data_IF_499785276461
#
_entry.id   IF_499785276461
#
_cell.length_a   1.000
_cell.length_b   1.000
_cell.length_c   1.000
_cell.angle_alpha   90.00
_cell.angle_beta   90.00
_cell.angle_gamma   90.00
#
_symmetry.space_group_name_H-M   'P 1'
#
loop_
_entity.id
_entity.type
_entity.pdbx_description
1 polymer ?
#
# COMPACT_ATOMS: atom_id res chain seq x y z
N UNK A 1 -21.19 28.83 43.46
CA UNK A 1 -21.48 28.57 42.33
C UNK A 1 -20.39 28.00 41.05
N UNK A 2 -19.00 28.26 41.85
CA UNK A 2 -18.08 28.12 41.06
C UNK A 2 -17.57 26.84 40.58
N UNK A 3 -18.03 25.87 41.61
CA UNK A 3 -17.83 24.44 41.24
C UNK A 3 -18.68 23.44 40.63
N UNK A 4 -19.63 23.93 39.94
CA UNK A 4 -20.64 23.50 38.99
C UNK A 4 -20.25 23.67 37.62
N UNK A 5 -19.16 24.78 37.36
CA UNK A 5 -18.79 24.93 36.49
C UNK A 5 -17.89 24.57 35.85
N UNK A 6 -17.02 24.08 36.63
CA UNK A 6 -15.82 23.33 36.24
C UNK A 6 -16.35 21.94 35.79
N UNK A 7 -17.19 21.10 36.46
CA UNK A 7 -17.77 20.16 36.13
C UNK A 7 -18.32 19.86 34.33
N UNK A 8 -19.01 21.52 34.45
CA UNK A 8 -20.05 21.42 32.84
C UNK A 8 -18.98 21.43 32.12
N UNK A 9 -17.32 21.99 32.23
CA UNK A 9 -16.23 22.20 30.93
C UNK A 9 -15.63 21.38 31.19
N UNK A 10 -15.47 20.07 32.18
CA UNK A 10 -14.93 18.87 31.93
C UNK A 10 -15.69 17.61 31.13
N UNK A 11 -16.96 17.64 30.70
CA UNK A 11 -17.63 17.10 30.41
C UNK A 11 -17.95 17.45 28.57
N UNK A 12 -17.54 18.38 28.37
CA UNK A 12 -17.15 19.41 26.88
C UNK A 12 -16.14 18.57 26.30
N UNK A 13 -14.71 18.05 26.71
CA UNK A 13 -14.18 17.88 26.47
C UNK A 13 -14.10 16.34 25.51
N UNK A 14 -15.19 15.81 25.74
CA UNK A 14 -15.24 14.20 24.94
C UNK A 14 -15.13 15.10 23.15
N UNK A 15 -14.25 15.05 22.87
CA UNK A 15 -14.19 14.71 21.22
C UNK A 15 -12.89 15.64 20.48
N UNK A 16 -11.70 15.52 20.88
CA UNK A 16 -10.16 15.95 20.60
C UNK A 16 -10.27 14.96 19.87
N UNK A 17 -10.86 15.24 18.18
CA UNK A 17 -10.16 14.17 17.07
C UNK A 17 -9.31 15.18 16.35
N UNK A 18 -8.01 15.10 16.94
CA UNK A 18 -6.88 15.49 16.99
C UNK A 18 -5.58 14.49 15.83
N UNK A 19 -5.82 13.43 16.28
CA UNK A 19 -5.58 12.59 15.34
C UNK A 19 -6.45 11.74 14.34
N UNK A 20 -6.21 12.18 13.02
CA UNK A 20 -6.87 12.04 11.82
C UNK A 20 -6.26 11.14 11.30
N UNK A 21 -5.67 9.26 11.77
CA UNK A 21 -5.08 8.10 11.17
C UNK A 21 -5.67 8.01 9.07
N UNK A 22 -6.66 9.23 8.90
CA UNK A 22 -7.16 9.40 7.08
C UNK A 22 -5.91 8.84 6.29
N UNK A 23 -4.88 9.89 6.58
CA UNK A 23 -3.59 9.43 5.54
C UNK A 23 -2.83 8.37 5.77
N UNK A 24 -2.99 7.84 6.99
CA UNK A 24 -2.10 6.58 6.52
C UNK A 24 -2.69 5.34 6.22
N UNK A 25 -4.41 5.34 6.85
CA UNK A 25 -4.73 4.43 6.21
C UNK A 25 -4.65 4.17 4.39
N UNK A 26 -5.95 5.35 4.24
CA UNK A 26 -5.45 5.44 2.55
C UNK A 26 -4.45 5.54 1.95
N UNK A 27 -3.09 5.65 2.16
CA UNK A 27 -1.63 4.78 1.89
C UNK A 27 -1.70 3.45 1.99
N UNK A 28 -1.76 2.99 2.68
CA UNK A 28 -2.03 1.80 3.58
C UNK A 28 -2.56 0.41 2.66
N UNK A 29 -4.20 1.23 2.66
CA UNK A 29 -5.11 0.32 1.55
C UNK A 29 -4.56 -0.02 0.20
N UNK A 30 -4.02 0.33 -0.70
CA UNK A 30 -3.70 0.18 -2.03
C UNK A 30 -2.18 -0.98 -1.92
N UNK A 31 -1.58 -0.92 -0.38
CA UNK A 31 -0.35 -1.61 -0.40
C UNK A 31 -0.57 -2.82 -0.25
N UNK A 32 -1.60 -3.07 1.31
CA UNK A 32 -2.14 -3.82 2.09
C UNK A 32 -2.97 -5.08 0.78
N UNK A 33 -3.64 -4.52 -0.12
CA UNK A 33 -4.23 -5.16 -1.38
C UNK A 33 -3.46 -5.36 -2.50
N UNK A 34 -2.69 -4.83 -2.74
CA UNK A 34 -1.39 -4.90 -3.93
C UNK A 34 -0.66 -6.47 -2.91
N UNK A 35 -0.23 -6.58 -1.77
CA UNK A 35 -0.03 -7.62 -1.98
C UNK A 35 -0.90 -8.87 -1.47
N UNK A 36 -2.03 -9.13 -1.17
CA UNK A 36 -2.69 -9.54 -0.74
C UNK A 36 -3.28 -10.27 -2.65
N UNK A 37 -3.40 -9.26 -3.36
CA UNK A 37 -3.31 -9.54 -5.10
C UNK A 37 -2.25 -10.50 -5.36
N UNK A 38 -1.18 -10.40 -4.99
CA UNK A 38 0.35 -11.04 -5.30
C UNK A 38 0.18 -11.93 -4.52
N UNK A 39 -0.23 -12.67 -3.43
CA UNK A 39 -0.63 -13.66 -2.48
C UNK A 39 -1.27 -15.16 -3.16
N UNK A 40 -2.47 -14.19 -3.64
CA UNK A 40 -3.45 -14.90 -4.09
C UNK A 40 -3.29 -15.09 -6.19
N UNK A 41 -2.56 -14.78 -6.45
CA UNK A 41 -2.32 -14.79 -7.58
C UNK A 41 -3.32 -13.85 -8.65
N UNK A 42 -4.19 -12.85 -7.91
CA UNK A 42 -5.27 -12.08 -8.67
C UNK A 42 -4.17 -11.05 -9.27
N UNK A 43 -3.87 -10.82 -10.46
CA UNK A 43 -3.89 -9.78 -11.17
C UNK A 43 -4.13 -8.73 -11.66
N UNK A 44 -5.68 -9.05 -11.70
CA UNK A 44 -6.78 -7.87 -11.56
C UNK A 44 -6.71 -7.19 -10.71
N UNK A 45 -6.60 -7.75 -9.17
CA UNK A 45 -7.05 -6.93 -8.17
C UNK A 45 -5.48 -6.09 -7.93
N UNK A 46 -4.30 -6.72 -8.33
CA UNK A 46 -2.52 -6.13 -8.55
C UNK A 46 -2.92 -4.60 -9.32
N UNK A 47 -3.86 -5.06 -10.62
CA UNK A 47 -3.76 -3.83 -11.54
C UNK A 47 -4.83 -2.47 -10.84
N UNK A 48 -5.45 -2.76 -10.20
CA UNK A 48 -6.68 -2.24 -9.48
C UNK A 48 -5.57 -1.35 -8.31
N UNK A 49 -4.14 -1.25 -8.29
CA UNK A 49 -3.58 -0.68 -7.24
C UNK A 49 -2.59 0.60 -7.79
N UNK A 50 -2.71 0.27 -8.73
CA UNK A 50 -1.97 1.42 -9.88
C UNK A 50 -3.18 2.60 -10.83
N UNK A 51 -2.41 4.05 -10.65
CA UNK A 51 -2.73 4.41 -11.55
C UNK A 51 -2.84 4.10 -13.09
N UNK A 52 -3.32 4.97 -13.89
CA UNK A 52 -3.43 5.19 -15.33
C UNK A 52 -2.21 5.18 -15.90
N UNK A 53 -1.29 6.38 -15.31
CA UNK A 53 0.50 6.05 -15.39
C UNK A 53 1.03 5.75 -14.27
N UNK A 54 2.09 5.36 -14.51
CA UNK A 54 2.72 4.40 -13.84
C UNK A 54 4.27 4.51 -14.14
N UNK A 55 5.47 4.44 -13.40
CA UNK A 55 6.90 4.23 -13.52
C UNK A 55 7.13 3.32 -12.75
N UNK A 56 7.65 2.20 -13.69
CA UNK A 56 8.47 1.19 -12.51
C UNK A 56 9.94 1.34 -12.86
N UNK A 57 10.52 0.31 -11.97
CA UNK A 57 12.30 0.48 -11.98
C UNK A 57 12.76 -0.93 -11.59
N UNK A 58 13.03 -1.68 -11.99
CA UNK A 58 13.90 -2.85 -11.76
C UNK A 58 15.13 -3.14 -11.11
N UNK A 59 15.62 -3.33 -10.06
CA UNK A 59 16.50 -3.72 -10.18
C UNK A 59 17.60 -4.82 -10.50
N UNK A 60 18.55 -5.26 -11.52
CA UNK A 60 18.86 -6.68 -11.79
C UNK A 60 20.16 -6.56 -11.60
N UNK A 61 20.63 -7.22 -11.99
CA UNK A 61 22.33 -8.09 -12.10
C UNK A 61 22.50 -7.80 -13.32
N UNK A 62 23.46 -6.72 -14.02
CA UNK A 62 24.24 -6.91 -14.82
C UNK A 62 25.20 -7.83 -15.31
N UNK A 63 25.75 -8.09 -16.98
CA UNK A 63 26.09 -9.36 -17.36
C UNK A 63 27.80 -8.94 -16.28
N UNK A 64 28.23 -8.47 -15.62
CA UNK A 64 29.54 -7.94 -14.91
C UNK A 64 29.33 -7.90 -13.32
N UNK A 65 27.76 -8.75 -13.23
CA UNK A 65 27.81 -8.41 -11.33
C UNK A 65 27.07 -7.36 -11.14
N UNK A 66 27.81 -6.12 -11.61
CA UNK A 66 26.80 -5.22 -11.20
C UNK A 66 25.32 -4.58 -11.24
N UNK A 67 24.90 -3.88 -10.26
CA UNK A 67 23.49 -3.42 -10.34
C UNK A 67 23.10 -2.51 -11.46
N UNK A 68 22.43 -2.73 -12.33
CA UNK A 68 21.36 -1.83 -12.98
C UNK A 68 20.14 -1.79 -13.38
N UNK A 69 19.83 -0.46 -13.59
CA UNK A 69 18.66 -0.39 -13.43
C UNK A 69 17.86 -0.17 -14.79
N UNK A 70 16.28 -1.08 -14.85
CA UNK A 70 15.59 -1.03 -15.65
C UNK A 70 14.47 -0.32 -15.76
N UNK A 71 14.19 0.83 -16.39
CA UNK A 71 12.84 1.24 -16.14
C UNK A 71 12.17 0.69 -17.43
N UNK A 72 10.52 0.13 -17.01
CA UNK A 72 9.55 -0.65 -17.15
C UNK A 72 8.60 0.40 -18.19
N UNK A 73 8.41 -0.43 -19.06
CA UNK A 73 6.95 0.07 -20.12
C UNK A 73 6.05 0.30 -19.60
N UNK A 74 5.59 0.17 -18.14
CA UNK A 74 4.22 0.10 -17.50
C UNK A 74 4.42 -1.08 -16.62
N UNK A 75 3.04 -1.62 -16.08
CA UNK A 75 2.82 -2.98 -15.53
C UNK A 75 2.65 -4.23 -15.77
N UNK A 76 2.21 -4.05 -17.15
CA UNK A 76 1.89 -5.41 -17.77
C UNK A 76 2.39 -6.68 -17.32
N UNK A 77 3.85 -6.51 -17.44
CA UNK A 77 4.62 -8.02 -17.44
C UNK A 77 5.14 -8.05 -16.16
N UNK A 78 4.35 -7.25 -14.99
CA UNK A 78 4.69 -7.64 -13.74
C UNK A 78 3.29 -8.24 -13.41
N UNK A 79 2.01 -8.09 -13.69
CA UNK A 79 0.76 -8.56 -13.67
C UNK A 79 0.66 -10.07 -14.42
N UNK A 80 1.13 -10.48 -15.34
CA UNK A 80 1.36 -11.73 -16.26
C UNK A 80 2.47 -12.38 -15.19
N UNK A 81 3.56 -12.00 -14.33
CA UNK A 81 4.03 -12.17 -13.72
C UNK A 81 3.17 -12.75 -12.64
N UNK A 82 2.80 -11.90 -11.70
CA UNK A 82 1.73 -12.10 -10.82
C UNK A 82 0.55 -13.16 -10.94
N UNK A 83 -0.14 -12.99 -12.04
CA UNK A 83 -1.20 -14.10 -12.92
C UNK A 83 -0.98 -15.74 -13.60
N UNK A 84 0.63 -15.91 -13.00
CA UNK A 84 1.21 -17.30 -14.02
C UNK A 84 1.19 -18.11 -12.40
N UNK A 85 0.51 -19.30 -13.12
CA UNK A 85 0.62 -20.38 -11.81
C UNK A 85 1.79 -20.75 -11.56
N UNK A 86 1.69 -21.07 -10.26
CA UNK A 86 2.91 -21.60 -9.25
C UNK A 86 2.25 -21.88 -7.91
N UNK A 87 2.94 -22.49 -7.72
CA UNK A 87 3.07 -23.85 -6.36
C UNK A 87 3.43 -23.01 -5.22
N UNK A 88 4.07 -21.65 -5.18
CA UNK A 88 4.38 -21.24 -3.91
C UNK A 88 4.00 -19.72 -4.34
N UNK A 89 3.10 -19.12 -3.07
CA UNK A 89 2.51 -18.21 -2.99
C UNK A 89 3.52 -16.85 -3.07
N UNK A 90 3.28 -15.96 -3.79
CA UNK A 90 4.02 -14.66 -3.82
C UNK A 90 3.72 -13.85 -2.36
N UNK A 91 3.73 -14.04 -1.12
CA UNK A 91 3.47 -13.52 0.10
C UNK A 91 4.57 -12.60 0.50
N UNK A 92 4.59 -11.30 0.72
CA UNK A 92 4.98 -10.13 1.14
C UNK A 92 4.47 -9.87 2.52
N UNK A 93 5.58 -9.06 3.51
CA UNK A 93 5.27 -9.16 4.78
C UNK A 93 5.78 -7.73 4.61
N UNK A 94 4.64 -6.87 5.52
CA UNK A 94 4.91 -5.51 5.64
C UNK A 94 5.37 -4.71 7.54
#
# INVERSE_FOLDING_TARGET
MTKSLIVFFLFFSGQLVAQNPVSDKSIREPIDRLFLGMARGDSAMVHSCFAAQVTMATISKGKTGQPTIRHENGINDFLKAVGTPRTESLNETI
#
